data_IF_451747349185
#
_entry.id   IF_451747349185
#
_cell.length_a   1.000
_cell.length_b   1.000
_cell.length_c   1.000
_cell.angle_alpha   90.00
_cell.angle_beta   90.00
_cell.angle_gamma   90.00
#
_symmetry.space_group_name_H-M   'P 1'
#
loop_
_entity.id
_entity.type
_entity.pdbx_description
1 polymer ?
#
# COMPACT_ATOMS: atom_id res chain seq x y z
N UNK A 1 -30.31 -76.82 -15.85
CA UNK A 1 -30.77 -75.30 -14.84
C UNK A 1 -29.26 -75.11 -14.03
N UNK A 2 -28.71 -75.64 -13.69
CA UNK A 2 -27.13 -75.21 -13.02
C UNK A 2 -26.35 -73.98 -13.36
N UNK A 3 -25.99 -74.31 -15.04
CA UNK A 3 -25.23 -73.21 -15.69
C UNK A 3 -25.38 -71.88 -16.12
N UNK A 4 -26.95 -71.51 -16.17
CA UNK A 4 -27.69 -70.50 -15.91
C UNK A 4 -27.31 -69.66 -15.00
N UNK A 5 -27.78 -70.10 -13.63
CA UNK A 5 -27.45 -69.27 -12.32
C UNK A 5 -26.22 -68.96 -12.48
N UNK A 6 -24.70 -69.70 -12.76
CA UNK A 6 -23.43 -69.17 -12.55
C UNK A 6 -23.56 -68.27 -13.36
N UNK A 7 -23.87 -68.08 -14.53
CA UNK A 7 -23.38 -67.25 -15.48
C UNK A 7 -23.78 -65.51 -15.01
N UNK A 8 -24.99 -65.85 -14.35
CA UNK A 8 -25.39 -64.69 -13.76
C UNK A 8 -24.89 -63.40 -12.64
N UNK A 9 -24.36 -64.60 -11.47
CA UNK A 9 -23.72 -64.17 -10.37
C UNK A 9 -22.42 -63.86 -10.86
N UNK A 10 -21.74 -64.27 -11.73
CA UNK A 10 -20.33 -63.69 -12.70
C UNK A 10 -20.75 -62.61 -13.29
N UNK A 11 -21.47 -62.43 -13.64
CA UNK A 11 -21.82 -60.99 -14.59
C UNK A 11 -22.21 -60.14 -13.36
N UNK A 12 -23.06 -60.14 -12.07
CA UNK A 12 -23.07 -59.35 -11.39
C UNK A 12 -22.13 -59.06 -10.18
N UNK A 13 -21.14 -60.17 -10.21
CA UNK A 13 -19.72 -59.42 -9.30
C UNK A 13 -19.11 -59.06 -10.32
N UNK A 14 -18.63 -58.94 -11.61
CA UNK A 14 -17.94 -58.32 -12.53
C UNK A 14 -18.33 -56.92 -12.94
N UNK A 15 -19.61 -56.65 -12.65
CA UNK A 15 -20.00 -55.46 -13.29
C UNK A 15 -19.90 -54.67 -11.63
N UNK A 16 -20.12 -55.61 -10.18
CA UNK A 16 -19.86 -54.50 -8.97
C UNK A 16 -18.31 -54.23 -8.46
N UNK A 17 -17.53 -54.75 -9.20
CA UNK A 17 -16.19 -55.11 -8.96
C UNK A 17 -15.30 -53.33 -10.13
N UNK A 18 -16.04 -53.72 -11.74
CA UNK A 18 -15.72 -52.56 -12.27
C UNK A 18 -16.42 -51.14 -11.80
N UNK A 19 -17.46 -51.40 -11.24
CA UNK A 19 -17.72 -49.77 -10.69
C UNK A 19 -17.07 -49.78 -9.26
N UNK A 20 -16.54 -50.33 -8.55
CA UNK A 20 -15.48 -49.75 -7.40
C UNK A 20 -14.36 -49.56 -7.75
N UNK A 21 -14.02 -49.59 -8.99
CA UNK A 21 -12.51 -49.06 -9.14
C UNK A 21 -12.72 -47.46 -9.72
N UNK A 22 -13.56 -47.17 -10.25
CA UNK A 22 -13.59 -46.43 -10.93
C UNK A 22 -13.77 -44.65 -9.37
N UNK A 23 -14.09 -45.33 -8.70
CA UNK A 23 -13.73 -44.16 -7.51
C UNK A 23 -12.49 -43.78 -7.00
N UNK A 24 -11.62 -44.46 -7.60
CA UNK A 24 -10.34 -43.74 -6.64
C UNK A 24 -9.60 -42.57 -8.23
N UNK A 25 -9.25 -41.66 -7.12
CA UNK A 25 -8.55 -40.77 -7.69
C UNK A 25 -9.14 -39.66 -8.54
N UNK A 26 -10.91 -39.29 -8.37
CA UNK A 26 -11.00 -38.15 -8.74
C UNK A 26 -9.95 -37.17 -8.36
N UNK A 27 -8.94 -36.51 -9.45
CA UNK A 27 -8.40 -35.11 -8.56
C UNK A 27 -9.65 -34.05 -8.63
N UNK A 28 -9.11 -33.24 -7.69
CA UNK A 28 -9.82 -32.33 -7.79
C UNK A 28 -9.83 -30.92 -8.80
N UNK A 29 -10.70 -31.20 -9.56
CA UNK A 29 -10.42 -30.15 -11.04
C UNK A 29 -10.08 -28.55 -10.51
N UNK A 30 -10.00 -28.37 -9.43
CA UNK A 30 -9.74 -27.05 -9.29
C UNK A 30 -8.20 -26.67 -9.18
N UNK A 31 -7.67 -27.67 -8.15
CA UNK A 31 -6.10 -27.71 -7.79
C UNK A 31 -5.04 -28.71 -9.00
N UNK A 32 -5.84 -29.51 -9.47
CA UNK A 32 -5.11 -30.52 -9.91
C UNK A 32 -4.83 -31.73 -9.07
N UNK A 33 -5.12 -31.75 -8.03
CA UNK A 33 -4.57 -32.59 -7.01
C UNK A 33 -3.48 -32.25 -6.26
N UNK A 34 -3.18 -30.46 -6.35
CA UNK A 34 -1.59 -30.36 -5.79
C UNK A 34 -2.18 -29.70 -4.02
N UNK A 35 -3.57 -29.66 -4.21
CA UNK A 35 -3.72 -29.09 -2.87
C UNK A 35 -3.82 -27.66 -2.92
N UNK A 36 -2.68 -26.70 -3.15
CA UNK A 36 -2.91 -25.45 -3.40
C UNK A 36 -2.86 -24.44 -4.55
N UNK A 37 -3.32 -23.43 -5.14
CA UNK A 37 -3.17 -22.89 -6.25
C UNK A 37 -2.87 -21.64 -6.17
N UNK A 38 -2.30 -20.70 -7.16
CA UNK A 38 -1.98 -19.42 -7.02
C UNK A 38 -2.75 -18.36 -6.99
N UNK A 39 -2.36 -17.56 -5.89
CA UNK A 39 -3.22 -16.81 -5.08
C UNK A 39 -3.58 -15.62 -6.12
N UNK A 40 -4.82 -15.33 -6.18
CA UNK A 40 -5.56 -14.61 -7.30
C UNK A 40 -5.68 -13.16 -6.30
N UNK A 41 -4.78 -12.60 -5.83
CA UNK A 41 -4.90 -11.20 -5.24
C UNK A 41 -3.14 -10.95 -5.92
N UNK A 42 -2.17 -12.15 -6.12
CA UNK A 42 -0.84 -11.23 -6.60
C UNK A 42 -0.55 -11.95 -7.87
N UNK A 43 -1.39 -12.95 -8.15
CA UNK A 43 -1.44 -13.65 -9.90
C UNK A 43 -0.06 -14.93 -9.17
N UNK A 44 -0.10 -15.40 -8.02
CA UNK A 44 1.22 -15.95 -7.85
C UNK A 44 2.80 -15.98 -7.56
N UNK A 45 2.80 -14.28 -7.57
CA UNK A 45 3.87 -13.42 -7.03
C UNK A 45 4.32 -13.20 -5.66
N UNK A 46 3.30 -13.59 -4.84
CA UNK A 46 3.77 -13.13 -3.51
C UNK A 46 3.37 -12.08 -3.27
N UNK A 47 3.81 -10.92 -4.01
CA UNK A 47 3.99 -9.56 -3.77
C UNK A 47 2.58 -9.32 -4.36
N UNK A 48 2.05 -7.49 -3.75
CA UNK A 48 1.15 -7.13 -4.10
C UNK A 48 1.50 -5.58 -4.26
N UNK A 49 1.67 -5.12 -5.80
CA UNK A 49 2.10 -3.54 -5.88
C UNK A 49 0.47 -2.82 -5.05
N UNK A 50 0.74 -1.95 -4.05
CA UNK A 50 -0.16 -1.17 -3.63
C UNK A 50 -0.64 0.00 -4.23
N UNK A 51 -1.28 0.17 -5.06
CA UNK A 51 -1.83 1.14 -6.16
C UNK A 51 -1.70 2.75 -6.03
N UNK A 52 -0.94 3.18 -4.31
CA UNK A 52 -0.72 4.68 -4.17
C UNK A 52 0.38 4.37 -3.68
N UNK A 53 1.55 3.97 -4.28
CA UNK A 53 2.84 4.63 -3.33
C UNK A 53 2.61 5.81 -2.99
N UNK A 54 2.70 6.21 -2.35
CA UNK A 54 2.96 7.66 -1.65
C UNK A 54 4.11 8.52 -2.33
N UNK A 55 3.76 9.74 -2.23
CA UNK A 55 5.04 11.08 -3.16
C UNK A 55 5.86 10.08 -2.37
N UNK A 56 7.44 10.17 -3.22
CA UNK A 56 8.69 9.44 -2.69
C UNK A 56 9.40 10.65 -1.85
N UNK A 57 9.58 10.38 -0.79
CA UNK A 57 9.68 11.46 0.55
C UNK A 57 11.23 12.18 -0.20
N UNK A 58 11.87 11.82 -0.98
CA UNK A 58 13.52 12.47 -1.63
C UNK A 58 13.23 13.50 -2.73
N UNK A 59 12.20 12.63 -3.48
CA UNK A 59 12.00 13.40 -4.82
C UNK A 59 10.49 14.39 -4.42
N UNK A 60 9.86 14.36 -3.82
CA UNK A 60 7.93 14.61 -3.07
C UNK A 60 7.58 14.49 -4.31
N UNK A 61 7.47 13.58 -4.98
CA UNK A 61 6.45 13.33 -5.67
C UNK A 61 6.74 13.12 -7.48
N UNK A 62 8.26 14.17 -7.80
CA UNK A 62 8.57 14.37 -8.86
C UNK A 62 8.85 13.41 -10.03
N UNK A 63 9.65 12.30 -9.31
CA UNK A 63 10.05 10.89 -10.06
C UNK A 63 11.68 11.99 -10.11
N UNK A 64 12.27 12.97 -10.29
CA UNK A 64 13.35 13.65 -10.46
C UNK A 64 14.00 14.58 -9.33
N UNK A 65 15.32 14.24 -8.93
CA UNK A 65 16.02 15.02 -8.16
C UNK A 65 17.06 16.10 -8.85
N UNK A 66 17.23 17.17 -8.25
CA UNK A 66 18.26 18.47 -8.03
C UNK A 66 19.22 17.50 -7.44
N UNK A 67 20.54 17.32 -7.68
CA UNK A 67 21.60 16.58 -7.30
C UNK A 67 22.14 17.76 -6.37
N UNK A 68 22.83 17.13 -5.07
CA UNK A 68 23.41 18.10 -4.10
C UNK A 68 25.17 17.80 -4.70
N UNK A 69 25.50 18.94 -5.07
CA UNK A 69 27.19 18.99 -4.92
C UNK A 69 27.79 20.10 -4.53
N UNK A 70 28.51 19.59 -3.52
CA UNK A 70 29.06 20.01 -2.09
C UNK A 70 30.72 20.77 -2.53
N UNK A 71 31.12 21.76 -2.28
CA UNK A 71 32.56 22.40 -2.51
C UNK A 71 33.29 22.20 -1.40
N UNK A 72 34.31 21.31 -1.47
CA UNK A 72 35.41 20.94 -0.85
C UNK A 72 36.09 21.43 -0.63
N UNK A 73 37.24 21.83 -1.33
CA UNK A 73 37.97 22.94 -1.39
C UNK A 73 38.56 23.65 -2.80
N UNK A 74 38.98 25.02 -2.62
CA UNK A 74 39.14 26.11 -3.74
C UNK A 74 41.08 26.06 -3.59
N UNK A 75 41.51 26.19 -5.05
CA UNK A 75 42.97 26.46 -4.77
C UNK A 75 43.26 27.53 -5.89
N UNK A 76 43.91 28.12 -5.76
CA UNK A 76 44.27 29.54 -6.87
C UNK A 76 45.57 29.78 -7.12
N UNK A 77 46.28 30.28 -8.11
CA UNK A 77 47.81 30.12 -8.19
C UNK A 77 47.60 31.21 -9.54
N UNK A 78 47.68 32.52 -9.36
CA UNK A 78 47.63 33.59 -10.50
C UNK A 78 48.95 33.57 -10.71
N UNK A 79 48.92 33.61 -12.22
CA UNK A 79 50.10 33.73 -13.10
C UNK A 79 49.67 34.42 -14.55
N UNK A 80 50.80 35.66 -14.69
CA UNK A 80 50.80 35.93 -15.95
C UNK A 80 48.74 36.94 -16.24
N UNK A 81 48.33 37.21 -15.75
CA UNK A 81 47.12 37.52 -15.81
C UNK A 81 45.79 36.72 -15.96
N UNK A 82 46.28 35.85 -15.18
CA UNK A 82 45.31 34.82 -15.37
C UNK A 82 45.39 34.05 -13.43
N UNK A 83 43.96 33.89 -14.02
CA UNK A 83 43.41 33.09 -12.21
C UNK A 83 43.05 31.53 -12.58
N UNK A 84 44.08 30.95 -12.67
CA UNK A 84 43.73 29.24 -12.64
C UNK A 84 43.09 28.98 -11.23
N UNK A 85 41.81 27.98 -11.15
CA UNK A 85 40.98 27.98 -9.97
C UNK A 85 40.70 26.23 -10.38
N UNK A 86 41.69 25.82 -9.68
CA UNK A 86 41.31 24.22 -9.50
C UNK A 86 40.20 24.05 -8.01
N UNK A 87 38.78 22.97 -8.15
CA UNK A 87 37.82 22.98 -7.60
C UNK A 87 37.66 21.72 -7.18
N UNK A 88 37.29 21.13 -6.04
CA UNK A 88 37.15 19.92 -5.61
C UNK A 88 35.69 19.84 -5.06
N UNK A 89 35.34 19.33 -5.74
CA UNK A 89 33.35 19.29 -6.21
C UNK A 89 33.18 17.75 -5.52
N UNK A 90 32.50 17.33 -4.50
CA UNK A 90 31.84 16.16 -3.94
C UNK A 90 29.90 15.84 -4.38
N UNK A 91 29.87 14.74 -5.35
CA UNK A 91 28.55 14.47 -5.82
C UNK A 91 28.11 13.67 -4.45
N UNK A 92 26.73 14.15 -4.17
CA UNK A 92 26.57 13.86 -2.75
C UNK A 92 25.22 12.69 -2.86
N UNK A 93 24.79 12.69 -4.33
CA UNK A 93 24.02 11.64 -4.76
C UNK A 93 24.70 10.56 -5.05
N UNK A 94 23.33 9.64 -5.17
CA UNK A 94 24.16 8.17 -5.89
C UNK A 94 23.84 7.92 -7.16
N UNK A 95 23.64 8.80 -7.92
CA UNK A 95 23.43 8.88 -9.26
C UNK A 95 24.11 10.28 -10.19
N UNK A 96 25.16 9.51 -11.45
CA UNK A 96 25.92 10.50 -12.07
C UNK A 96 25.15 12.11 -12.33
N UNK A 97 25.58 13.28 -12.56
CA UNK A 97 25.04 14.51 -13.28
C UNK A 97 25.95 14.87 -13.63
N UNK A 98 25.31 15.89 -14.15
CA UNK A 98 25.73 16.72 -15.88
C UNK A 98 25.98 18.51 -15.23
N UNK A 99 27.25 19.39 -15.30
CA UNK A 99 26.42 20.25 -15.46
C UNK A 99 27.71 21.17 -15.07
N UNK A 100 27.66 22.69 -15.19
CA UNK A 100 28.77 23.64 -15.17
C UNK A 100 29.08 24.43 -14.09
N UNK A 101 30.44 24.45 -13.41
CA UNK A 101 30.81 25.24 -12.43
C UNK A 101 31.64 26.72 -13.30
N UNK A 102 30.88 27.74 -12.52
CA UNK A 102 31.48 29.33 -12.86
C UNK A 102 32.14 29.85 -11.25
N UNK A 103 33.33 29.96 -11.91
CA UNK A 103 34.39 30.61 -10.80
C UNK A 103 34.11 32.10 -11.28
N UNK A 104 33.95 33.10 -9.63
CA UNK A 104 34.30 34.65 -9.95
C UNK A 104 34.87 34.81 -8.80
N UNK A 105 35.59 36.03 -9.77
CA UNK A 105 36.34 37.04 -8.68
C UNK A 105 35.90 38.77 -8.78
N UNK A 106 35.90 39.34 -7.63
CA UNK A 106 35.55 40.64 -7.98
C UNK A 106 37.08 41.79 -7.49
N UNK A 107 37.23 42.40 -8.55
CA UNK A 107 37.96 43.52 -8.31
C UNK A 107 37.38 45.04 -8.31
N UNK A 108 37.19 45.54 -7.48
CA UNK A 108 36.62 46.66 -7.34
C UNK A 108 34.68 46.95 -8.13
N UNK A 109 34.57 47.21 -9.08
CA UNK A 109 33.68 46.72 -9.54
C UNK A 109 33.51 46.19 -10.86
N UNK A 110 34.12 45.43 -11.16
CA UNK A 110 35.02 44.39 -12.30
C UNK A 110 34.58 43.36 -11.59
N UNK A 111 33.43 42.20 -12.19
CA UNK A 111 33.32 40.84 -12.07
C UNK A 111 33.89 40.25 -13.08
N UNK A 112 35.08 39.34 -12.90
CA UNK A 112 35.69 38.15 -13.49
C UNK A 112 35.29 37.14 -13.25
N UNK A 113 34.59 36.53 -14.67
CA UNK A 113 33.89 34.88 -14.40
C UNK A 113 34.32 34.09 -15.86
N UNK A 114 34.52 33.25 -15.08
CA UNK A 114 35.07 31.48 -16.13
C UNK A 114 34.07 30.73 -15.95
N UNK A 115 34.00 29.82 -16.83
CA UNK A 115 32.67 28.53 -16.60
C UNK A 115 33.51 27.40 -17.19
N UNK A 116 33.55 26.33 -17.02
CA UNK A 116 34.02 25.06 -17.18
C UNK A 116 33.30 24.54 -18.28
N UNK A 117 33.56 23.67 -19.27
CA UNK A 117 32.81 22.81 -19.71
C UNK A 117 31.83 21.92 -18.81
N UNK A 118 30.86 21.64 -19.75
CA UNK A 118 30.11 20.19 -19.59
C UNK A 118 30.88 19.17 -18.67
N UNK A 119 30.55 19.28 -17.14
CA UNK A 119 31.39 18.55 -16.32
C UNK A 119 30.47 17.34 -15.95
N UNK A 120 31.05 15.83 -15.74
CA UNK A 120 30.20 14.94 -15.33
C UNK A 120 30.95 15.05 -13.93
N UNK A 121 29.63 14.61 -12.93
CA UNK A 121 29.74 14.51 -11.70
C UNK A 121 29.62 12.76 -10.86
N UNK A 122 30.06 12.15 -10.91
CA UNK A 122 30.15 11.21 -10.85
C UNK A 122 29.53 10.69 -9.27
N UNK A 123 28.78 9.39 -8.87
CA UNK A 123 28.23 9.60 -7.98
C UNK A 123 28.82 9.01 -6.45
N UNK A 124 28.87 9.94 -5.75
CA UNK A 124 29.62 10.01 -4.22
C UNK A 124 31.60 10.31 -4.51
N UNK A 125 31.54 10.56 -5.72
CA UNK A 125 32.79 11.04 -5.68
C UNK A 125 33.43 12.65 -5.71
N UNK A 126 34.64 12.49 -5.69
CA UNK A 126 35.13 13.90 -5.41
C UNK A 126 35.96 13.81 -6.83
N UNK A 127 35.35 15.18 -7.61
CA UNK A 127 35.93 15.78 -9.08
C UNK A 127 37.05 16.91 -8.62
N UNK A 128 37.80 17.46 -9.27
CA UNK A 128 38.52 18.39 -9.61
C UNK A 128 38.52 18.88 -11.16
N UNK A 129 37.78 20.26 -10.95
CA UNK A 129 37.25 21.23 -11.99
C UNK A 129 38.36 22.36 -11.69
N UNK A 130 38.87 22.37 -13.16
CA UNK A 130 39.74 23.51 -13.50
C UNK A 130 39.24 24.12 -14.53
N UNK A 131 39.20 25.44 -13.40
CA UNK A 131 38.50 26.95 -15.11
C UNK A 131 39.43 28.21 -14.31
N UNK A 132 39.94 28.11 -15.61
CA UNK A 132 41.42 29.71 -16.20
C UNK A 132 40.21 31.13 -15.92
N UNK A 133 40.74 31.74 -15.49
CA UNK A 133 39.62 33.47 -15.58
C UNK A 133 40.93 34.21 -15.86
N UNK A 134 40.24 34.59 -17.02
CA UNK A 134 41.23 35.60 -18.12
C UNK A 134 40.70 36.94 -18.48
N UNK A 135 41.91 37.82 -19.02
CA UNK A 135 40.83 39.29 -19.69
C UNK A 135 41.16 39.98 -18.16
N UNK A 136 41.99 39.70 -17.16
CA UNK A 136 41.94 40.54 -16.22
C UNK A 136 42.66 41.70 -16.22
N UNK A 137 42.44 43.11 -16.30
CA UNK A 137 43.32 44.02 -16.56
C UNK A 137 44.52 44.00 -15.29
N UNK A 138 46.10 44.70 -16.01
CA UNK A 138 46.82 44.56 -15.48
C UNK A 138 46.45 45.25 -13.80
N UNK A 139 45.78 46.15 -13.83
CA UNK A 139 45.89 47.09 -12.45
C UNK A 139 44.80 46.34 -11.94
N UNK A 140 43.44 45.48 -12.22
CA UNK A 140 42.75 44.62 -11.08
C UNK A 140 43.48 43.49 -11.22
N UNK A 141 44.43 42.67 -11.85
CA UNK A 141 45.06 41.90 -11.36
C UNK A 141 45.76 42.06 -10.25
N UNK A 142 46.74 43.08 -10.35
CA UNK A 142 48.03 43.59 -9.17
C UNK A 142 47.11 44.14 -7.73
N UNK A 143 45.93 44.42 -7.79
CA UNK A 143 45.04 43.93 -6.52
C UNK A 143 44.71 43.31 -6.29
N UNK A 144 43.76 42.22 -7.12
CA UNK A 144 43.76 40.48 -6.80
C UNK A 144 44.94 39.72 -5.63
N UNK A 145 46.23 40.26 -6.55
CA UNK A 145 47.43 39.80 -5.90
C UNK A 145 47.68 40.55 -4.75
N UNK A 146 47.74 41.35 -4.60
CA UNK A 146 48.20 42.49 -3.29
C UNK A 146 47.07 42.52 -2.42
N UNK A 147 46.10 42.04 -2.29
CA UNK A 147 44.86 41.74 -1.45
C UNK A 147 45.16 41.44 0.08
N UNK A 148 46.30 40.08 -0.17
CA UNK A 148 46.93 39.21 0.90
C UNK A 148 48.03 39.21 1.68
N UNK A 149 48.41 41.05 2.10
CA UNK A 149 49.07 41.42 3.28
C UNK A 149 48.92 42.53 3.63
N UNK A 150 47.73 42.32 4.24
CA UNK A 150 47.13 43.33 5.29
C UNK A 150 46.78 42.43 6.39
N UNK A 151 47.82 41.83 7.37
CA UNK A 151 47.57 41.31 8.60
C UNK A 151 48.95 40.57 8.82
N UNK A 152 50.20 41.22 9.09
CA UNK A 152 51.19 40.92 9.84
C UNK A 152 52.16 41.77 10.31
N UNK A 153 52.37 41.65 12.33
CA UNK A 153 53.28 42.20 12.20
C UNK A 153 54.07 40.82 12.15
N UNK A 154 55.07 41.20 11.42
CA UNK A 154 56.26 40.29 11.33
C UNK A 154 56.21 38.36 10.27
N UNK A 155 57.45 37.75 9.94
CA UNK A 155 57.12 36.87 9.08
C UNK A 155 57.56 35.89 9.03
N UNK A 156 56.45 35.38 8.65
CA UNK A 156 57.04 33.63 8.17
C UNK A 156 58.08 33.74 7.04
N UNK A 157 58.58 33.25 6.80
CA UNK A 157 59.69 32.77 5.95
C UNK A 157 58.98 31.43 4.68
N UNK A 158 58.64 31.86 3.62
CA UNK A 158 58.55 30.25 2.74
C UNK A 158 56.86 30.08 2.48
N UNK A 159 56.13 30.64 1.37
CA UNK A 159 55.15 30.08 1.14
C UNK A 159 53.67 30.51 1.56
N UNK A 160 53.01 31.73 2.13
CA UNK A 160 52.01 32.18 2.25
C UNK A 160 51.04 32.25 0.99
N UNK A 161 50.41 31.64 0.58
CA UNK A 161 50.08 31.64 -0.58
C UNK A 161 48.84 32.36 -0.66
N UNK A 162 48.78 33.54 -1.78
CA UNK A 162 47.65 33.94 -2.64
C UNK A 162 46.78 33.71 -2.28
N UNK A 163 45.53 34.01 -1.59
CA UNK A 163 44.05 33.88 -1.45
C UNK A 163 43.10 34.82 -2.42
N UNK A 164 43.04 34.37 -3.14
CA UNK A 164 41.85 35.10 -4.23
C UNK A 164 40.66 33.72 -4.29
N UNK A 165 39.98 34.21 -3.21
CA UNK A 165 38.75 33.37 -2.97
C UNK A 165 37.88 33.59 -4.07
N UNK A 166 37.43 32.79 -4.82
CA UNK A 166 36.58 32.82 -5.89
C UNK A 166 35.24 32.52 -5.29
N UNK A 167 33.88 33.30 -5.87
CA UNK A 167 32.87 33.01 -5.71
C UNK A 167 32.32 31.50 -6.71
N UNK A 168 31.93 30.59 -5.97
CA UNK A 168 31.82 29.40 -6.76
C UNK A 168 30.30 28.65 -7.15
N UNK A 169 29.42 28.89 -8.25
CA UNK A 169 28.38 28.80 -8.57
C UNK A 169 28.42 27.57 -9.43
N UNK A 170 27.10 26.95 -9.46
CA UNK A 170 26.95 25.23 -10.03
C UNK A 170 25.67 25.76 -10.91
N UNK A 171 25.63 25.78 -12.06
CA UNK A 171 24.64 25.95 -13.25
C UNK A 171 24.42 24.77 -13.92
N UNK A 172 23.59 24.70 -14.90
CA UNK A 172 23.16 23.86 -15.86
C UNK A 172 23.01 22.35 -15.55
N UNK A 173 22.69 22.07 -13.82
CA UNK A 173 22.81 20.86 -12.89
C UNK A 173 21.42 20.14 -13.68
N UNK A 174 21.66 19.19 -14.19
CA UNK A 174 20.84 18.42 -15.03
C UNK A 174 20.25 17.89 -13.90
N UNK A 175 18.76 17.54 -13.21
CA UNK A 175 18.00 16.94 -13.07
C UNK A 175 18.48 15.60 -13.51
N UNK A 176 18.26 14.24 -12.34
CA UNK A 176 18.70 13.00 -12.21
C UNK A 176 17.48 11.93 -11.90
N UNK A 177 16.89 11.26 -12.42
CA UNK A 177 15.90 10.14 -12.07
C UNK A 177 16.60 10.01 -11.08
N UNK A 178 15.25 10.16 -9.99
CA UNK A 178 15.33 10.31 -8.51
C UNK A 178 15.41 7.72 -8.25
N UNK A 179 16.51 7.76 -7.89
CA UNK A 179 17.16 6.49 -8.04
C UNK A 179 16.46 5.63 -6.76
N UNK A 180 15.62 6.53 -5.73
CA UNK A 180 14.77 5.88 -4.96
C UNK A 180 13.32 5.47 -4.49
N UNK A 181 12.85 5.45 -6.15
CA UNK A 181 11.68 5.58 -6.62
C UNK A 181 11.71 5.36 -8.13
N UNK A 182 13.41 5.17 -8.94
CA UNK A 182 13.24 4.66 -9.97
C UNK A 182 12.88 5.61 -11.03
N UNK A 183 12.63 6.74 -11.02
CA UNK A 183 12.06 7.64 -11.87
C UNK A 183 10.34 8.18 -11.68
N UNK A 184 9.89 7.01 -10.88
CA UNK A 184 8.53 6.94 -10.80
C UNK A 184 7.77 8.21 -10.30
N UNK A 185 8.30 8.69 -9.06
CA UNK A 185 8.11 9.58 -8.09
C UNK A 185 7.24 9.29 -6.67
N UNK A 186 6.96 7.99 -7.16
CA UNK A 186 6.34 6.93 -6.10
C UNK A 186 6.96 5.66 -5.18
N UNK A 187 6.91 6.16 -4.10
CA UNK A 187 7.31 5.20 -3.13
C UNK A 187 6.98 3.68 -3.43
N UNK A 188 7.39 2.82 -4.22
CA UNK A 188 6.46 1.40 -4.82
C UNK A 188 6.84 0.38 -3.43
N UNK A 189 5.97 0.83 -2.89
CA UNK A 189 5.90 -0.60 -1.82
C UNK A 189 5.41 -1.94 -2.05
N UNK A 190 6.13 -2.72 -2.74
CA UNK A 190 5.76 -4.24 -2.58
C UNK A 190 5.83 -4.83 -1.44
N UNK A 191 3.93 -4.67 -1.13
CA UNK A 191 3.89 -5.57 0.50
C UNK A 191 3.92 -7.08 -0.06
N UNK A 192 4.13 -7.79 0.86
CA UNK A 192 3.78 -9.36 0.95
C UNK A 192 2.60 -9.38 1.08
N UNK A 193 2.04 -9.94 0.06
CA UNK A 193 0.62 -10.57 -0.26
C UNK A 193 -0.06 -11.29 0.85
N UNK A 194 -0.99 -10.12 1.85
CA UNK A 194 -1.37 -10.84 3.14
C UNK A 194 -2.43 -12.25 2.99
N UNK A 195 -3.24 -12.17 1.53
CA UNK A 195 -3.68 -13.55 1.82
C UNK A 195 -3.19 -14.54 1.08
N UNK A 196 -2.15 -14.75 0.71
CA UNK A 196 -1.18 -16.07 0.99
C UNK A 196 0.05 -15.84 1.55
N UNK A 197 0.16 -14.82 2.49
CA UNK A 197 1.80 -14.16 3.51
C UNK A 197 2.96 -14.31 2.65
N UNK A 198 3.22 -13.68 1.65
CA UNK A 198 4.24 -13.74 0.42
C UNK A 198 4.44 -15.29 -0.42
N UNK A 199 3.84 -16.24 0.10
CA UNK A 199 4.44 -17.42 -0.74
C UNK A 199 3.72 -17.58 -1.86
N UNK A 200 2.92 -16.14 -2.61
CA UNK A 200 2.05 -16.32 -3.86
C UNK A 200 0.92 -17.91 -4.14
N UNK A 201 0.89 -18.60 -2.66
CA UNK A 201 -0.11 -19.44 -2.94
C UNK A 201 -0.81 -19.67 -1.67
N UNK A 202 -2.14 -20.27 -2.39
CA UNK A 202 -3.37 -20.71 -0.87
C UNK A 202 -3.60 -21.90 -1.16
N UNK A 203 -4.07 -22.91 -0.12
CA UNK A 203 -4.94 -23.60 -0.26
C UNK A 203 -6.41 -23.58 -1.21
N UNK A 204 -6.08 -24.75 -1.53
CA UNK A 204 -7.18 -25.19 -2.33
C UNK A 204 -8.79 -24.85 -1.30
N UNK A 205 -9.14 -24.27 -1.69
CA UNK A 205 -10.68 -24.13 -0.57
C UNK A 205 -11.54 -24.97 -1.05
N UNK A 206 -11.67 -26.28 -2.41
CA UNK A 206 -12.60 -27.03 -2.44
C UNK A 206 -11.78 -28.39 -1.90
N UNK A 207 -10.35 -28.63 -1.18
CA UNK A 207 -9.54 -29.80 -0.86
C UNK A 207 -9.79 -29.52 0.44
N UNK A 208 -9.48 -28.41 1.27
CA UNK A 208 -9.28 -28.33 2.71
C UNK A 208 -10.84 -28.16 3.22
N UNK A 209 -11.94 -29.05 3.02
CA UNK A 209 -13.60 -29.57 3.65
C UNK A 209 -13.43 -30.91 4.31
N UNK A 210 -12.24 -31.53 3.71
CA UNK A 210 -12.19 -33.23 4.06
C UNK A 210 -10.65 -33.67 4.90
N UNK A 211 -10.73 -32.53 6.16
CA UNK A 211 -9.53 -32.97 7.06
C UNK A 211 -10.00 -32.88 8.03
N UNK A 212 -10.97 -33.86 8.81
CA UNK A 212 -10.63 -34.25 10.09
C UNK A 212 -11.34 -35.82 10.05
N UNK A 213 -11.12 -36.55 9.81
CA UNK A 213 -11.50 -38.20 9.84
C UNK A 213 -10.83 -38.15 11.50
N UNK A 214 -11.93 -38.22 12.17
CA UNK A 214 -11.59 -38.89 13.55
C UNK A 214 -11.76 -40.61 13.24
N UNK A 215 -10.97 -41.57 13.30
CA UNK A 215 -11.38 -42.83 13.41
C UNK A 215 -12.28 -43.08 14.09
N UNK A 216 -13.62 -43.32 13.71
CA UNK A 216 -14.74 -43.84 14.12
C UNK A 216 -14.63 -45.32 13.73
N UNK A 217 -14.50 -46.29 14.25
CA UNK A 217 -14.66 -47.84 14.07
C UNK A 217 -16.23 -47.71 14.45
N UNK A 218 -16.63 -48.20 12.88
CA UNK A 218 -18.01 -48.65 13.09
C UNK A 218 -18.28 -49.66 12.73
N UNK A 219 -18.73 -50.59 13.44
CA UNK A 219 -19.39 -52.05 14.17
C UNK A 219 -20.37 -52.01 12.77
N UNK A 220 -20.05 -53.04 11.70
CA UNK A 220 -21.24 -53.10 11.13
C UNK A 220 -21.38 -54.94 11.18
N UNK A 221 -22.71 -54.65 12.45
CA UNK A 221 -23.52 -56.15 12.34
C UNK A 221 -24.73 -55.92 12.46
N UNK A 222 -25.33 -56.70 11.48
CA UNK A 222 -26.75 -56.47 11.64
C UNK A 222 -27.31 -55.91 10.27
N UNK A 223 -27.76 -56.71 9.53
CA UNK A 223 -29.32 -57.26 8.98
C UNK A 223 -30.51 -55.81 9.38
N UNK A 224 -31.51 -55.45 8.35
CA UNK A 224 -32.39 -56.58 7.95
C UNK A 224 -33.22 -55.85 6.86
N UNK A 225 -33.84 -55.96 5.78
CA UNK A 225 -35.08 -55.96 5.06
C UNK A 225 -35.90 -54.41 5.42
N UNK A 226 -36.17 -53.70 4.50
CA UNK A 226 -37.20 -53.14 4.01
C UNK A 226 -37.36 -52.40 2.83
N UNK A 227 -38.15 -52.75 1.86
CA UNK A 227 -38.95 -52.62 0.72
C UNK A 227 -40.10 -51.88 1.58
N UNK A 228 -40.37 -50.42 0.48
CA UNK A 228 -41.87 -49.75 0.69
C UNK A 228 -41.80 -48.44 -0.03
N UNK A 229 -42.50 -48.56 -0.96
CA UNK A 229 -42.51 -48.01 -2.37
C UNK A 229 -43.55 -46.34 -1.45
N UNK A 230 -43.23 -45.41 -2.62
CA UNK A 230 -44.44 -44.34 -3.57
C UNK A 230 -45.66 -43.71 -2.15
N UNK A 231 -45.20 -42.41 -1.90
CA UNK A 231 -46.89 -41.94 -1.72
C UNK A 231 -46.80 -40.58 -2.21
N UNK A 232 -47.01 -40.12 -3.51
CA UNK A 232 -47.73 -38.87 -3.88
C UNK A 232 -48.95 -38.40 -3.08
N UNK A 233 -48.81 -37.69 -2.55
CA UNK A 233 -50.35 -37.36 -2.15
C UNK A 233 -50.16 -35.51 -2.15
N UNK A 234 -50.88 -34.72 -3.19
CA UNK A 234 -51.40 -33.73 -3.29
C UNK A 234 -51.51 -33.07 -1.72
N UNK A 235 -51.47 -32.21 -1.72
CA UNK A 235 -51.88 -31.09 -0.37
C UNK A 235 -52.15 -29.75 -1.12
N UNK A 236 -52.95 -29.73 -1.30
CA UNK A 236 -53.52 -27.97 -2.24
C UNK A 236 -54.29 -27.57 -0.98
N UNK A 237 -53.95 -26.98 0.12
CA UNK A 237 -55.23 -25.82 0.62
C UNK A 237 -54.56 -25.02 1.54
N UNK A 238 -54.53 -23.46 1.18
CA UNK A 238 -54.74 -22.53 1.94
C UNK A 238 -53.47 -22.14 2.79
N UNK A 239 -52.29 -21.48 1.70
CA UNK A 239 -51.70 -20.50 1.88
C UNK A 239 -52.34 -19.15 1.72
N UNK A 240 -53.38 -18.60 2.56
CA UNK A 240 -53.53 -17.03 2.28
C UNK A 240 -52.11 -16.35 2.28
N UNK A 241 -52.31 -15.75 1.00
CA UNK A 241 -51.15 -15.04 0.77
C UNK A 241 -51.20 -13.88 0.95
N UNK A 242 -51.45 -13.49 2.44
CA UNK A 242 -51.15 -12.09 3.41
C UNK A 242 -49.71 -11.33 2.18
N UNK A 243 -50.01 -10.94 1.40
CA UNK A 243 -49.17 -9.85 0.93
C UNK A 243 -48.81 -8.71 1.79
N UNK A 244 -48.33 -8.85 2.67
CA UNK A 244 -47.79 -8.29 3.06
C UNK A 244 -47.11 -7.51 2.83
N UNK A 245 -47.56 -6.15 1.86
CA UNK A 245 -46.65 -5.29 1.28
C UNK A 245 -45.75 -4.62 1.91
N UNK A 246 -44.97 -4.87 1.74
CA UNK A 246 -43.39 -4.33 2.38
C UNK A 246 -43.07 -3.17 1.82
N UNK A 247 -43.52 -2.17 3.08
CA UNK A 247 -42.98 -0.53 2.68
C UNK A 247 -41.83 -0.45 2.73
N UNK A 248 -41.47 -0.55 0.81
CA UNK A 248 -40.09 -0.28 0.62
C UNK A 248 -39.62 1.11 1.36
N UNK A 249 -38.55 1.21 2.34
CA UNK A 249 -38.16 2.26 2.83
C UNK A 249 -37.20 2.51 1.54
N UNK A 250 -37.14 4.33 1.80
CA UNK A 250 -36.42 5.09 1.02
C UNK A 250 -35.50 5.76 1.65
N UNK A 251 -34.31 5.86 1.14
CA UNK A 251 -33.29 6.65 2.21
C UNK A 251 -33.69 8.14 2.25
N UNK A 252 -34.56 8.75 1.57
CA UNK A 252 -34.89 9.87 1.85
C UNK A 252 -35.76 10.10 2.89
N UNK A 253 -36.86 9.48 3.70
CA UNK A 253 -37.41 8.76 5.20
C UNK A 253 -36.23 8.65 6.11
N UNK A 254 -35.45 8.19 6.10
CA UNK A 254 -34.73 7.92 6.99
C UNK A 254 -33.62 8.75 7.54
N UNK A 255 -33.30 9.75 6.57
CA UNK A 255 -32.95 10.79 7.20
C UNK A 255 -33.38 12.43 7.79
N UNK A 256 -34.46 11.94 7.54
CA UNK A 256 -35.93 12.67 8.50
C UNK A 256 -36.05 12.24 9.87
N UNK A 257 -35.55 11.00 10.29
CA UNK A 257 -35.71 10.28 11.36
C UNK A 257 -34.60 11.02 12.30
N UNK A 258 -35.43 11.21 14.04
CA UNK A 258 -34.37 11.73 14.67
C UNK A 258 -33.07 10.94 14.95
N UNK A 259 -32.31 11.41 15.29
CA UNK A 259 -30.56 10.99 15.62
C UNK A 259 -30.87 9.48 16.22
N UNK A 260 -31.66 9.52 17.16
CA UNK A 260 -31.94 8.40 18.31
C UNK A 260 -33.12 7.05 17.16
N UNK A 261 -33.87 7.78 16.76
CA UNK A 261 -34.66 6.73 15.90
C UNK A 261 -34.23 6.08 14.91
N UNK A 262 -32.78 6.95 14.08
CA UNK A 262 -32.17 6.51 13.01
C UNK A 262 -30.84 5.50 13.61
N UNK A 263 -30.51 5.83 14.73
CA UNK A 263 -29.43 4.51 15.53
C UNK A 263 -30.23 3.45 15.74
N UNK A 264 -31.74 3.43 16.03
CA UNK A 264 -32.31 2.49 16.52
C UNK A 264 -33.01 1.46 14.98
N UNK A 265 -32.99 2.10 14.13
CA UNK A 265 -33.49 1.57 13.17
C UNK A 265 -32.43 0.63 12.42
N UNK A 266 -30.94 1.58 12.41
CA UNK A 266 -29.50 0.80 11.61
C UNK A 266 -29.56 -0.58 12.53
N UNK A 267 -29.46 -0.32 14.27
CA UNK A 267 -29.23 -1.05 14.87
C UNK A 267 -29.96 -2.66 15.19
N UNK A 268 -31.38 -2.32 14.66
CA UNK A 268 -32.12 -2.98 14.29
C UNK A 268 -32.18 -3.68 12.91
N UNK A 269 -31.74 -3.72 11.98
CA UNK A 269 -31.43 -4.01 10.64
C UNK A 269 -30.08 -4.80 10.74
N UNK A 270 -28.92 -4.60 11.33
CA UNK A 270 -27.76 -5.37 11.75
C UNK A 270 -27.98 -6.68 12.90
N UNK A 271 -28.66 -6.17 13.24
CA UNK A 271 -29.66 -7.67 14.41
C UNK A 271 -28.29 -6.72 15.97
N UNK A 272 -28.58 -5.44 15.94
CA UNK A 272 -27.30 -5.61 16.93
C UNK A 272 -28.42 -4.83 18.36
N UNK A 273 -27.51 -4.25 19.39
CA UNK A 273 -27.98 -3.96 20.56
C UNK A 273 -27.30 -2.17 20.51
N UNK A 274 -27.91 -1.49 21.18
CA UNK A 274 -27.69 0.32 21.83
C UNK A 274 -26.82 0.13 23.00
N UNK A 275 -25.49 0.68 22.66
CA UNK A 275 -24.34 0.32 23.53
C UNK A 275 -24.55 1.17 24.64
N UNK A 276 -23.73 1.09 25.84
CA UNK A 276 -23.65 2.09 27.16
C UNK A 276 -23.42 3.45 26.93
N UNK A 277 -24.13 4.44 27.68
CA UNK A 277 -23.96 5.76 27.75
C UNK A 277 -22.08 5.98 27.64
N UNK A 278 -21.19 5.13 28.17
CA UNK A 278 -19.88 5.63 28.54
C UNK A 278 -19.22 5.11 26.76
N UNK A 279 -19.54 4.21 26.48
CA UNK A 279 -19.50 3.98 25.12
C UNK A 279 -19.55 4.59 23.97
N UNK A 280 -21.17 5.12 24.34
CA UNK A 280 -21.55 6.54 23.04
C UNK A 280 -20.58 7.42 23.15
N UNK A 281 -20.34 8.05 24.07
CA UNK A 281 -19.47 9.06 24.39
C UNK A 281 -18.02 9.13 23.56
N UNK A 282 -18.14 7.85 23.70
CA UNK A 282 -16.46 7.80 22.66
C UNK A 282 -16.50 7.28 21.00
N UNK A 283 -18.18 7.02 21.09
CA UNK A 283 -18.12 6.90 19.55
C UNK A 283 -18.67 5.46 19.25
N UNK A 284 -19.04 4.61 20.36
CA UNK A 284 -19.58 3.23 19.61
C UNK A 284 -21.24 3.39 19.65
N UNK A 285 -21.83 3.31 19.05
CA UNK A 285 -23.14 3.74 19.34
C UNK A 285 -23.98 2.36 19.19
N UNK A 286 -23.50 1.05 18.91
CA UNK A 286 -23.73 -0.24 19.50
C UNK A 286 -23.08 -0.97 19.11
N UNK A 287 -23.61 -2.56 18.86
CA UNK A 287 -22.57 -3.97 19.05
C UNK A 287 -23.58 -4.60 18.30
N UNK A 288 -23.29 -5.45 16.98
CA UNK A 288 -23.51 -6.69 15.92
C UNK A 288 -23.65 -7.89 17.70
N UNK A 289 -24.45 -8.72 17.03
CA UNK A 289 -24.76 -10.28 17.57
C UNK A 289 -23.67 -10.76 18.28
N UNK A 290 -22.47 -10.94 17.53
CA UNK A 290 -21.03 -11.20 17.98
C UNK A 290 -20.01 -10.40 18.71
N UNK A 291 -20.93 -9.16 19.20
CA UNK A 291 -20.44 -8.08 19.80
C UNK A 291 -19.26 -7.01 19.56
N UNK A 292 -19.27 -7.08 18.08
CA UNK A 292 -18.37 -6.11 17.20
C UNK A 292 -19.01 -4.84 17.46
N UNK A 293 -18.22 -3.78 17.35
CA UNK A 293 -18.98 -2.59 17.76
C UNK A 293 -18.79 -1.92 16.49
N UNK A 294 -20.38 -0.78 16.54
CA UNK A 294 -20.88 -0.28 15.35
C UNK A 294 -20.87 1.24 15.84
N UNK A 295 -20.34 2.24 14.41
CA UNK A 295 -20.91 3.45 14.66
C UNK A 295 -21.69 3.23 14.05
N UNK A 296 -22.65 4.96 14.27
CA UNK A 296 -23.43 5.20 13.40
C UNK A 296 -23.64 6.95 12.68
N UNK A 297 -23.51 7.21 11.71
CA UNK A 297 -23.72 8.47 11.36
C UNK A 297 -24.66 8.88 10.34
N UNK A 298 -25.59 9.76 10.93
CA UNK A 298 -26.85 10.32 10.10
C UNK A 298 -26.11 11.56 8.62
N UNK A 299 -25.72 11.09 8.07
CA UNK A 299 -24.10 12.03 7.36
C UNK A 299 -24.31 11.41 5.68
N UNK A 300 -23.92 12.41 4.78
CA UNK A 300 -23.15 12.10 3.54
C UNK A 300 -21.70 12.49 3.43
N UNK A 301 -21.37 11.46 2.94
CA UNK A 301 -20.14 12.32 2.51
C UNK A 301 -19.29 12.04 3.68
N UNK A 302 -19.05 11.13 4.55
CA UNK A 302 -18.20 10.64 5.79
C UNK A 302 -17.12 10.57 5.51
N UNK A 303 -15.96 11.65 6.28
CA UNK A 303 -14.61 11.55 5.70
C UNK A 303 -13.63 10.70 6.52
N UNK A 304 -12.61 11.17 6.70
CA UNK A 304 -11.06 10.37 7.30
C UNK A 304 -11.79 10.40 9.10
N UNK A 305 -11.66 11.56 9.12
CA UNK A 305 -11.52 12.23 10.49
C UNK A 305 -13.17 11.08 11.52
N UNK A 306 -13.77 10.94 10.82
CA UNK A 306 -15.06 9.59 12.01
C UNK A 306 -14.42 8.38 11.56
N UNK A 307 -13.69 8.19 10.71
CA UNK A 307 -13.06 6.78 10.88
C UNK A 307 -11.89 6.63 11.87
N UNK A 308 -11.02 7.72 11.87
CA UNK A 308 -10.05 7.55 12.92
C UNK A 308 -10.15 7.69 14.47
N UNK A 309 -11.16 8.27 14.31
CA UNK A 309 -12.16 8.69 15.67
C UNK A 309 -13.03 6.64 15.85
N UNK A 310 -13.25 6.76 14.94
CA UNK A 310 -14.03 5.45 15.37
C UNK A 310 -13.03 4.05 15.81
N UNK A 311 -11.79 3.87 15.22
CA UNK A 311 -10.83 3.22 14.90
C UNK A 311 -10.19 3.12 15.96
N UNK A 312 -9.53 4.63 16.96
CA UNK A 312 -9.18 4.86 17.83
C UNK A 312 -10.31 3.91 19.04
N UNK A 313 -11.75 4.44 19.16
CA UNK A 313 -12.74 4.03 19.54
C UNK A 313 -12.33 2.27 20.34
N UNK A 314 -12.32 1.64 18.88
CA UNK A 314 -12.16 0.40 18.80
C UNK A 314 -10.75 0.17 19.28
N UNK A 315 -9.66 0.41 19.15
CA UNK A 315 -8.27 0.60 19.69
C UNK A 315 -8.81 0.56 21.22
N UNK A 316 -9.13 0.84 22.32
CA UNK A 316 -9.51 1.28 23.56
C UNK A 316 -10.26 0.03 23.95
N UNK A 317 -11.25 -0.55 22.98
CA UNK A 317 -11.98 -1.67 23.55
C UNK A 317 -11.31 -3.55 22.84
N UNK A 318 -10.15 -3.06 22.83
CA UNK A 318 -9.52 -4.37 21.73
C UNK A 318 -9.60 -4.62 20.43
N UNK A 319 -11.12 -3.91 20.08
CA UNK A 319 -11.72 -4.92 19.03
C UNK A 319 -10.77 -4.52 17.77
N UNK A 320 -10.66 -5.59 17.09
CA UNK A 320 -10.08 -5.35 15.55
C UNK A 320 -10.44 -5.70 14.60
N UNK A 321 -12.12 -5.69 14.48
CA UNK A 321 -12.95 -5.36 13.42
C UNK A 321 -14.51 -5.02 14.10
N UNK A 322 -14.97 -3.82 13.36
CA UNK A 322 -16.00 -3.22 13.66
C UNK A 322 -16.74 -2.84 12.36
N UNK A 323 -17.86 -2.25 12.48
CA UNK A 323 -18.79 -1.34 11.18
C UNK A 323 -19.35 -0.08 11.40
N UNK A 324 -19.04 0.63 10.42
CA UNK A 324 -19.19 1.99 10.19
C UNK A 324 -20.65 2.18 9.30
N UNK A 325 -21.47 3.18 9.69
CA UNK A 325 -22.61 2.99 8.86
C UNK A 325 -23.10 4.38 8.73
N UNK A 326 -22.95 4.96 7.03
CA UNK A 326 -23.26 6.05 7.03
C UNK A 326 -24.06 6.09 5.51
N UNK A 327 -24.63 7.27 5.57
CA UNK A 327 -25.44 7.55 4.09
C UNK A 327 -24.75 7.29 2.63
N UNK A 328 -23.40 8.05 2.91
CA UNK A 328 -22.30 7.64 1.75
C UNK A 328 -20.87 7.90 2.54
N UNK A 329 -19.92 7.45 1.97
CA UNK A 329 -17.94 7.76 2.29
C UNK A 329 -17.87 8.73 1.19
N UNK A 330 -17.09 9.66 1.37
CA UNK A 330 -15.52 9.99 0.36
C UNK A 330 -15.07 9.20 0.20
N UNK A 331 -13.93 9.56 -0.52
CA UNK A 331 -12.56 8.82 -0.98
C UNK A 331 -11.55 9.61 0.22
N UNK A 332 -11.04 9.75 1.07
CA UNK A 332 -10.48 10.28 1.94
C UNK A 332 -11.15 8.93 3.38
N UNK A 333 -12.59 8.97 3.44
CA UNK A 333 -12.96 7.89 4.57
C UNK A 333 -12.08 6.16 3.77
N UNK A 334 -12.06 6.35 2.38
CA UNK A 334 -11.38 4.73 2.19
C UNK A 334 -10.00 4.80 2.36
N UNK A 335 -8.87 6.16 2.58
CA UNK A 335 -8.00 5.78 2.95
C UNK A 335 -7.89 5.95 4.43
N UNK A 336 -8.74 6.45 5.13
CA UNK A 336 -8.72 6.30 6.59
C UNK A 336 -9.23 4.82 6.89
N UNK A 337 -10.00 3.90 6.23
CA UNK A 337 -10.12 2.91 6.65
C UNK A 337 -8.66 1.89 5.87
N UNK A 338 -8.39 1.96 5.24
CA UNK A 338 -7.03 1.33 5.36
C UNK A 338 -5.87 1.73 5.80
N UNK A 339 -5.69 3.11 6.35
CA UNK A 339 -4.72 3.41 7.76
C UNK A 339 -5.03 2.90 8.92
N UNK A 340 -6.56 2.52 9.01
CA UNK A 340 -6.50 1.75 10.17
C UNK A 340 -6.50 0.27 10.20
N UNK A 341 -6.78 -0.30 8.86
CA UNK A 341 -6.04 -2.04 8.98
C UNK A 341 -4.93 -1.53 9.04
N UNK A 342 -3.93 -1.35 8.20
CA UNK A 342 -2.58 -1.16 8.08
C UNK A 342 -1.80 -0.72 9.40
N UNK A 343 -1.99 0.37 9.88
CA UNK A 343 -1.48 1.10 11.20
C UNK A 343 -1.91 0.27 12.49
N UNK A 344 -2.88 -0.21 12.65
CA UNK A 344 -3.80 -0.18 14.18
C UNK A 344 -4.31 -1.99 13.74
N UNK A 345 -3.77 -2.59 13.10
CA UNK A 345 -4.54 -3.94 12.57
C UNK A 345 -6.33 -3.91 12.79
N UNK A 346 -6.64 -3.06 12.44
CA UNK A 346 -8.44 -2.38 12.59
C UNK A 346 -9.35 -2.92 11.49
N UNK A 347 -9.86 -3.31 11.34
CA UNK A 347 -10.65 -3.74 10.33
C UNK A 347 -12.05 -3.00 10.30
N UNK A 348 -12.64 -2.09 9.74
CA UNK A 348 -13.75 -1.38 9.49
C UNK A 348 -14.92 -1.39 8.41
N UNK A 349 -15.45 -2.28 8.15
CA UNK A 349 -16.77 -2.20 7.09
C UNK A 349 -17.15 -1.35 7.24
N UNK A 350 -17.18 -0.41 6.29
CA UNK A 350 -18.21 1.01 5.92
C UNK A 350 -19.28 0.16 5.14
N UNK A 351 -20.52 0.25 5.69
CA UNK A 351 -22.12 0.34 5.00
C UNK A 351 -23.04 1.17 5.05
N UNK A 352 -22.90 1.66 3.74
CA UNK A 352 -24.04 2.36 3.49
C UNK A 352 -25.27 2.03 3.92
N UNK A 353 -26.14 2.98 4.37
CA UNK A 353 -27.93 2.93 4.13
C UNK A 353 -28.46 1.97 3.32
N UNK A 354 -28.16 2.41 1.84
CA UNK A 354 -28.41 1.69 0.92
C UNK A 354 -28.17 0.29 0.75
N UNK A 355 -27.10 0.08 1.32
CA UNK A 355 -26.97 -1.39 1.24
C UNK A 355 -27.57 -1.89 2.24
N UNK A 356 -28.19 -1.76 3.21
CA UNK A 356 -28.70 -1.76 4.53
C UNK A 356 -30.00 -2.12 4.08
N UNK A 357 -31.01 -1.14 3.21
CA UNK A 357 -31.93 -1.37 2.73
C UNK A 357 -32.48 -2.45 1.96
N UNK A 358 -30.88 -2.70 0.63
CA UNK A 358 -30.78 -3.60 -0.04
C UNK A 358 -31.10 -4.57 0.48
N UNK A 359 -30.38 -5.24 1.65
CA UNK A 359 -30.20 -5.99 2.22
C UNK A 359 -29.31 -7.10 1.79
N UNK A 360 -28.48 -6.42 0.96
CA UNK A 360 -26.52 -6.69 0.85
C UNK A 360 -26.00 -6.42 2.14
N UNK A 361 -25.44 -6.95 2.49
CA UNK A 361 -24.59 -6.74 3.93
C UNK A 361 -23.14 -7.86 3.19
N UNK A 362 -22.61 -7.03 2.80
CA UNK A 362 -21.38 -7.99 1.96
C UNK A 362 -20.80 -8.80 2.81
N UNK A 363 -21.32 -10.63 2.28
CA UNK A 363 -20.50 -11.58 3.10
C UNK A 363 -19.29 -11.47 3.62
N UNK A 364 -19.22 -11.39 5.10
CA UNK A 364 -17.93 -11.58 5.82
C UNK A 364 -16.89 -12.09 5.75
#
# INVERSE_FOLDING_TARGET
MKSKLLIVTFIVVLVCSAFCVSLTNALCPTCNGRGEIPCPVCDGTGKVLLDEGGACERCSGYGTLTPTISIGSVTTQPSNGEIPVQIRLVNEETAAAFGKVTAEVQADSVTYSATSPRTNFPPQETIAVSVTITGISSADYDKLVETVIIGGGDPPSTAEKLRVTPQISLSEVEDIDCPYCDGTGLSSLQVDCSRCGGTGWIDCPTCSSTTTGQDEELDISGTTYGVAAVAVIAGVAIAAFVVLKKRTVKEEDLKKLTPTDFQNWVLKRLNGKPASTSDARMGIDGYTLDGQPVSIKQADNVDRNVIENFAAAMGRHKSKSGTLVAFSFNNDAIRGRIRAKLNYGIDIQMVTVGELIEGRTSTI
#
